data_IF_497919795720
#
_entry.id   IF_497919795720
#
_cell.length_a   1.000
_cell.length_b   1.000
_cell.length_c   1.000
_cell.angle_alpha   90.00
_cell.angle_beta   90.00
_cell.angle_gamma   90.00
#
_symmetry.space_group_name_H-M   'P 1'
#
loop_
_entity.id
_entity.type
_entity.pdbx_description
1 polymer ?
#
# COMPACT_ATOMS: atom_id res chain seq x y z
N UNK A 1 9.95 -0.40 -11.87
CA UNK A 1 9.69 -2.01 -11.92
C UNK A 1 9.94 -2.35 -10.29
N UNK A 2 8.79 -3.17 -9.58
CA UNK A 2 9.08 -3.65 -8.66
C UNK A 2 8.46 -5.18 -8.34
N UNK A 3 9.70 -5.50 -7.72
CA UNK A 3 9.37 -7.49 -7.56
C UNK A 3 9.31 -7.63 -5.91
N UNK A 4 8.17 -8.52 -5.77
CA UNK A 4 8.20 -8.87 -4.58
C UNK A 4 7.68 -10.54 -4.57
N UNK A 5 7.91 -10.45 -3.69
CA UNK A 5 6.99 -11.75 -2.88
C UNK A 5 5.69 -12.05 -2.23
N UNK A 6 4.81 -13.17 -2.26
CA UNK A 6 3.73 -13.50 -1.81
C UNK A 6 3.46 -14.11 -0.52
N UNK A 7 3.79 -13.51 0.51
CA UNK A 7 3.94 -14.58 2.12
C UNK A 7 3.08 -15.23 2.09
N UNK A 8 3.84 -16.38 2.15
CA UNK A 8 2.78 -17.75 2.30
C UNK A 8 2.07 -17.50 3.77
N UNK A 9 1.35 -18.51 4.43
CA UNK A 9 0.51 -18.72 5.54
C UNK A 9 1.14 -19.38 6.49
N UNK A 10 1.90 -19.23 7.94
CA UNK A 10 2.98 -19.72 8.34
C UNK A 10 4.08 -19.29 8.56
N UNK A 11 4.44 -18.35 7.53
CA UNK A 11 5.47 -17.71 7.15
C UNK A 11 5.69 -15.87 7.56
N UNK A 12 6.72 -15.53 7.65
CA UNK A 12 6.95 -13.91 7.78
C UNK A 12 8.04 -13.39 7.83
N UNK A 13 7.97 -12.38 6.42
CA UNK A 13 9.49 -11.79 6.46
C UNK A 13 10.23 -10.57 7.57
N UNK A 14 11.51 -10.28 7.56
CA UNK A 14 11.90 -9.74 8.40
C UNK A 14 10.79 -8.20 7.86
N UNK A 15 11.14 -7.61 9.36
CA UNK A 15 10.14 -6.28 9.14
C UNK A 15 11.41 -5.42 9.54
N UNK A 16 11.46 -4.20 8.91
CA UNK A 16 12.68 -3.16 9.61
C UNK A 16 12.03 -2.33 10.73
N UNK A 17 12.64 -1.25 10.88
CA UNK A 17 12.79 -0.30 12.14
C UNK A 17 11.18 -0.07 12.54
N UNK A 18 10.27 0.42 11.52
CA UNK A 18 8.81 1.12 11.41
C UNK A 18 8.32 -0.42 11.06
N UNK A 19 8.22 -1.65 11.51
CA UNK A 19 7.57 -2.51 11.42
C UNK A 19 6.92 -2.77 9.77
N UNK A 20 7.85 -2.41 8.93
CA UNK A 20 7.35 -2.72 7.47
C UNK A 20 7.60 -4.00 6.92
N UNK A 21 7.20 -4.82 6.58
CA UNK A 21 7.05 -5.89 6.14
C UNK A 21 8.41 -5.84 4.93
N UNK A 22 9.41 -6.60 4.99
CA UNK A 22 10.60 -6.33 4.14
C UNK A 22 10.15 -7.85 2.33
N UNK A 23 8.76 -7.46 2.34
CA UNK A 23 9.02 -8.35 0.78
C UNK A 23 8.95 -7.96 -0.66
N UNK A 24 9.49 -6.89 -0.97
CA UNK A 24 9.65 -6.44 -2.04
C UNK A 24 10.69 -5.13 -2.21
N UNK A 25 10.96 -5.08 -3.54
CA UNK A 25 12.19 -4.55 -3.94
C UNK A 25 11.99 -3.55 -5.01
N UNK A 26 12.14 -2.36 -5.03
CA UNK A 26 12.26 -1.19 -6.37
C UNK A 26 13.12 -0.93 -6.62
N UNK A 27 12.81 -1.07 -8.41
CA UNK A 27 13.56 -1.19 -8.89
C UNK A 27 13.75 0.31 -10.26
N UNK A 28 14.52 0.85 -10.17
CA UNK A 28 14.02 2.53 -11.34
C UNK A 28 15.15 2.76 -11.38
N UNK A 29 16.31 2.70 -12.54
CA UNK A 29 17.73 2.92 -12.51
C UNK A 29 17.89 4.06 -12.43
N UNK A 30 16.94 5.16 -13.33
CA UNK A 30 17.55 6.32 -13.39
C UNK A 30 16.74 6.91 -12.60
N UNK A 31 16.33 6.33 -11.35
CA UNK A 31 15.43 7.06 -9.91
C UNK A 31 14.13 7.96 -10.78
N UNK A 32 13.29 8.53 -10.23
CA UNK A 32 12.40 9.37 -10.17
C UNK A 32 13.09 10.54 -11.76
N UNK A 33 11.91 10.90 -12.47
CA UNK A 33 11.82 12.31 -13.31
C UNK A 33 12.41 13.05 -12.90
N UNK A 34 13.13 14.04 -13.79
CA UNK A 34 13.29 15.42 -13.20
C UNK A 34 12.15 16.12 -12.68
N UNK A 35 11.16 16.42 -13.10
CA UNK A 35 9.86 16.26 -12.47
C UNK A 35 9.27 16.51 -11.22
N UNK A 36 10.11 15.47 -10.26
CA UNK A 36 10.17 15.00 -9.00
C UNK A 36 10.75 15.75 -8.52
N UNK A 37 10.34 16.81 -7.54
CA UNK A 37 11.54 17.58 -7.36
C UNK A 37 10.56 18.42 -5.30
N UNK A 38 9.65 17.88 -5.54
CA UNK A 38 8.75 18.40 -4.29
C UNK A 38 9.21 17.47 -2.86
N UNK A 39 9.41 16.12 -2.95
CA UNK A 39 9.75 15.32 -2.12
C UNK A 39 10.71 14.52 -2.54
N UNK A 40 11.44 13.50 -1.84
CA UNK A 40 12.33 12.56 -1.69
C UNK A 40 12.46 12.13 -3.15
N UNK A 41 11.37 11.52 -4.25
CA UNK A 41 10.94 10.48 -5.23
C UNK A 41 11.97 9.24 -4.77
N UNK A 42 12.01 8.06 -5.46
CA UNK A 42 13.30 7.56 -5.43
C UNK A 42 14.71 7.83 -6.33
N UNK A 43 15.73 7.74 -5.45
CA UNK A 43 16.82 7.76 -5.75
C UNK A 43 17.39 6.39 -7.23
N UNK A 44 18.54 7.41 -7.78
CA UNK A 44 18.61 6.00 -9.12
C UNK A 44 18.87 4.69 -8.31
N UNK A 45 18.38 3.66 -8.45
CA UNK A 45 18.52 2.33 -7.95
C UNK A 45 20.25 1.89 -8.74
N UNK A 46 20.23 2.40 -9.71
CA UNK A 46 21.44 1.44 -10.66
C UNK A 46 21.38 0.08 -11.25
N UNK A 47 22.42 -0.43 -11.83
CA UNK A 47 21.98 -1.78 -12.15
C UNK A 47 21.24 -2.79 -10.77
N UNK A 48 20.69 -3.77 -11.38
CA UNK A 48 20.23 -5.08 -11.12
C UNK A 48 21.46 -5.34 -9.95
N UNK A 49 21.53 -5.60 -8.51
CA UNK A 49 22.57 -7.15 -7.99
C UNK A 49 22.21 -8.27 -8.71
N UNK A 50 23.36 -8.94 -8.45
CA UNK A 50 23.10 -10.14 -8.72
C UNK A 50 22.35 -11.07 -8.28
N UNK A 51 21.69 -10.97 -7.10
CA UNK A 51 20.36 -11.73 -6.32
C UNK A 51 19.71 -10.68 -5.86
N UNK A 52 18.21 -10.39 -5.67
CA UNK A 52 17.26 -10.32 -4.48
C UNK A 52 16.97 -11.00 -4.15
N UNK A 53 17.08 -11.36 -2.28
CA UNK A 53 16.40 -12.21 -1.60
C UNK A 53 15.50 -12.17 -0.43
N UNK A 54 14.49 -12.70 -0.69
CA UNK A 54 13.47 -12.14 0.47
C UNK A 54 13.21 -13.58 1.34
N UNK A 55 14.25 -13.26 2.74
CA UNK A 55 14.02 -14.28 3.43
C UNK A 55 12.70 -14.50 4.57
N UNK A 56 12.29 -15.59 4.59
CA UNK A 56 11.33 -15.78 5.21
C UNK A 56 11.79 -16.74 6.59
N UNK A 57 10.72 -16.77 7.52
CA UNK A 57 10.90 -17.65 8.54
C UNK A 57 9.85 -17.78 9.34
N UNK A 58 9.50 -19.22 9.73
CA UNK A 58 8.47 -19.66 10.55
C UNK A 58 7.64 -19.08 11.56
N UNK A 59 6.61 -18.61 11.57
CA UNK A 59 5.72 -17.70 12.54
C UNK A 59 3.95 -18.34 12.45
N UNK A 60 3.35 -18.41 13.84
CA UNK A 60 2.34 -18.75 14.29
C UNK A 60 2.02 -18.99 12.81
N UNK A 61 0.74 -20.03 12.73
CA UNK A 61 0.18 -20.36 11.56
C UNK A 61 -1.47 -20.74 11.95
N UNK A 62 -2.39 -19.96 12.70
CA UNK A 62 -3.98 -20.08 13.30
C UNK A 62 -4.69 -20.06 12.15
N UNK A 63 -5.71 -20.58 11.98
CA UNK A 63 -6.39 -20.29 10.80
C UNK A 63 -7.87 -19.06 11.64
N UNK A 64 -7.55 -18.83 13.10
CA UNK A 64 -7.88 -17.91 13.73
C UNK A 64 -7.27 -16.56 14.20
N UNK A 65 -7.75 -15.52 13.64
CA UNK A 65 -6.70 -14.32 14.19
C UNK A 65 -7.42 -12.85 14.17
N UNK A 66 -7.00 -11.74 14.74
CA UNK A 66 -7.27 -10.72 14.22
C UNK A 66 -6.30 -9.97 13.68
N UNK A 67 -6.91 -8.83 12.94
CA UNK A 67 -5.97 -7.56 12.04
C UNK A 67 -6.71 -6.23 12.25
N UNK A 68 -6.15 -5.31 12.52
CA UNK A 68 -6.52 -3.90 12.68
C UNK A 68 -6.92 -3.41 11.35
N UNK A 69 -7.75 -2.65 10.81
CA UNK A 69 -7.84 -2.11 9.56
C UNK A 69 -8.19 -0.59 10.19
N UNK A 70 -7.35 0.31 9.94
CA UNK A 70 -7.32 1.77 9.78
C UNK A 70 -7.44 2.38 8.07
N UNK A 71 -7.56 3.66 8.18
CA UNK A 71 -7.64 4.16 7.03
C UNK A 71 -7.79 5.78 7.08
N UNK A 72 -7.45 6.84 6.36
CA UNK A 72 -7.63 8.13 6.17
C UNK A 72 -7.46 8.94 7.34
N UNK A 73 -5.72 8.81 8.28
CA UNK A 73 -5.33 9.06 8.63
C UNK A 73 -4.73 10.46 8.39
N UNK A 74 -4.56 10.79 7.23
CA UNK A 74 -4.64 11.76 6.57
C UNK A 74 -3.97 12.95 7.40
N UNK A 75 -2.93 12.63 8.22
CA UNK A 75 -2.30 14.02 8.82
C UNK A 75 -1.79 15.54 8.03
N UNK A 76 -1.93 16.31 8.09
CA UNK A 76 -1.11 17.01 7.42
C UNK A 76 -0.15 17.73 7.96
N UNK A 77 0.53 17.61 9.20
CA UNK A 77 1.22 18.32 10.31
C UNK A 77 1.80 17.41 11.24
N UNK A 78 2.87 17.95 11.70
CA UNK A 78 3.28 17.25 13.46
C UNK A 78 2.56 17.14 14.58
N UNK A 79 1.60 18.20 14.36
CA UNK A 79 0.52 18.44 15.37
C UNK A 79 -0.53 16.99 15.43
N UNK A 80 -0.83 17.02 13.93
CA UNK A 80 -1.94 15.87 13.74
C UNK A 80 -1.29 14.40 14.54
N UNK A 81 0.21 14.29 13.72
CA UNK A 81 0.61 13.19 13.86
C UNK A 81 1.16 12.62 15.58
N UNK A 82 0.98 13.91 16.34
CA UNK A 82 0.55 13.10 17.88
C UNK A 82 -0.57 13.39 18.15
N UNK A 83 -2.22 13.73 17.46
CA UNK A 83 -3.00 13.39 17.63
C UNK A 83 -3.06 11.84 17.16
N UNK A 84 -2.78 11.05 15.68
CA UNK A 84 -2.45 9.47 15.53
C UNK A 84 -2.43 8.98 16.47
N UNK A 85 -0.85 9.37 17.18
CA UNK A 85 -0.26 8.71 18.23
C UNK A 85 -1.10 8.81 19.58
N UNK A 86 -1.77 9.82 20.24
CA UNK A 86 -2.06 9.62 21.07
C UNK A 86 -3.88 9.07 21.31
N UNK A 87 -4.42 8.52 19.90
CA UNK A 87 -5.87 8.30 19.86
C UNK A 87 -5.49 6.64 19.10
N UNK A 88 -5.62 6.70 18.02
CA UNK A 88 -5.32 5.04 17.20
C UNK A 88 -4.19 4.42 17.60
N UNK A 89 -2.99 4.83 17.30
CA UNK A 89 -1.79 3.85 17.67
C UNK A 89 -2.09 3.19 19.36
N UNK A 90 -2.50 4.67 20.12
CA UNK A 90 -2.28 4.27 21.94
C UNK A 90 -3.68 3.45 22.10
N UNK A 91 -4.49 3.50 21.34
CA UNK A 91 -6.18 2.66 21.74
C UNK A 91 -5.63 1.38 21.19
N UNK A 92 -4.84 0.71 20.24
CA UNK A 92 -4.31 -0.39 19.79
C UNK A 92 -3.02 -1.18 20.05
N UNK A 93 -2.71 -0.75 20.70
CA UNK A 93 -1.01 -1.10 21.55
C UNK A 93 -1.44 -2.13 22.06
N UNK A 94 -0.81 -3.45 21.81
CA UNK A 94 -0.66 -4.52 22.68
C UNK A 94 -2.44 -5.33 22.28
N UNK A 95 -3.18 -4.79 21.43
CA UNK A 95 -4.01 -5.47 21.09
C UNK A 95 -4.08 -6.88 20.35
N UNK A 96 -4.65 -7.82 20.81
CA UNK A 96 -4.47 -9.35 20.53
C UNK A 96 -4.33 -9.65 18.55
N UNK A 97 -3.64 -8.97 17.79
CA UNK A 97 -4.11 -8.66 16.47
C UNK A 97 -2.32 -9.32 16.14
N UNK A 98 -2.47 -9.74 14.29
CA UNK A 98 -1.42 -10.00 14.18
C UNK A 98 -0.76 -9.18 13.11
N UNK A 99 -1.54 -8.12 12.72
CA UNK A 99 -0.75 -7.12 11.18
C UNK A 99 -1.62 -5.97 11.82
N UNK A 100 -1.54 -5.13 11.17
CA UNK A 100 -2.21 -4.05 10.35
C UNK A 100 -2.26 -3.27 9.28
N UNK A 101 -4.08 -3.19 8.61
CA UNK A 101 -3.85 -2.59 7.31
C UNK A 101 -4.16 -0.81 6.99
N UNK A 102 -3.20 -0.07 6.74
CA UNK A 102 -3.79 1.02 6.25
C UNK A 102 -4.23 1.10 4.94
N UNK A 103 -5.36 1.44 4.91
CA UNK A 103 -6.44 1.77 3.42
C UNK A 103 -5.98 2.98 2.80
N UNK A 104 -4.73 3.66 2.85
CA UNK A 104 -4.24 4.89 1.94
C UNK A 104 -4.91 5.91 2.60
N UNK A 105 -4.63 6.79 1.94
CA UNK A 105 -4.42 8.46 3.15
C UNK A 105 -3.71 8.45 3.82
N UNK A 106 -2.78 8.02 4.03
CA UNK A 106 -1.56 8.01 5.68
C UNK A 106 -1.21 9.58 5.99
N UNK A 107 -0.85 10.27 4.89
CA UNK A 107 -0.35 11.76 5.48
C UNK A 107 -1.44 12.37 4.27
N UNK A 108 -1.51 13.88 4.53
CA UNK A 108 -2.49 14.67 4.46
C UNK A 108 -1.77 15.80 2.92
N UNK A 109 -0.98 15.39 2.00
CA UNK A 109 -0.43 15.70 0.43
C UNK A 109 1.17 16.43 1.16
N UNK A 110 1.11 16.15 2.46
CA UNK A 110 2.99 16.38 2.73
C UNK A 110 3.53 15.51 2.92
N UNK A 111 3.98 14.80 2.18
CA UNK A 111 4.99 13.39 2.21
C UNK A 111 6.24 13.51 2.96
N UNK A 112 6.61 15.15 3.47
CA UNK A 112 7.83 15.20 4.52
C UNK A 112 7.29 14.22 5.75
N UNK A 113 6.12 14.20 5.73
CA UNK A 113 6.11 13.42 6.74
C UNK A 113 5.63 12.14 6.96
N UNK A 114 6.07 11.15 5.95
CA UNK A 114 6.25 9.97 6.25
C UNK A 114 7.43 9.08 6.72
N UNK A 115 8.45 10.01 7.42
CA UNK A 115 9.24 9.43 8.37
C UNK A 115 8.86 9.25 9.45
N UNK A 116 8.26 9.85 10.25
CA UNK A 116 7.65 10.50 11.49
C UNK A 116 6.29 9.67 11.91
N UNK A 117 5.46 9.33 10.60
CA UNK A 117 4.47 9.02 10.42
C UNK A 117 4.57 7.41 10.74
N UNK A 118 5.44 6.94 9.67
CA UNK A 118 6.10 5.21 9.90
C UNK A 118 6.77 4.73 11.44
N UNK A 119 7.41 6.37 12.09
CA UNK A 119 7.91 5.80 13.43
C UNK A 119 6.81 6.07 13.92
N UNK A 120 5.76 6.90 14.55
CA UNK A 120 4.80 6.77 15.02
C UNK A 120 3.67 5.40 15.19
N UNK A 121 2.88 4.77 13.38
CA UNK A 121 2.69 3.77 13.70
C UNK A 121 3.25 3.09 13.94
N UNK A 122 4.83 2.33 13.50
CA UNK A 122 5.57 1.21 14.10
C UNK A 122 4.96 0.90 15.16
N UNK A 123 4.73 2.00 16.83
CA UNK A 123 4.59 1.85 17.93
C UNK A 123 3.67 1.11 18.27
N UNK A 124 2.60 0.41 17.26
CA UNK A 124 1.41 0.04 17.68
C UNK A 124 2.00 -1.78 18.21
N UNK A 125 3.52 -2.18 17.27
CA UNK A 125 3.99 -3.02 17.67
C UNK A 125 4.17 -4.20 16.63
N UNK A 126 2.86 -3.87 15.58
CA UNK A 126 2.35 -4.90 14.93
C UNK A 126 3.00 -4.68 13.21
N UNK A 127 3.46 -5.57 12.40
CA UNK A 127 3.42 -5.59 11.25
C UNK A 127 2.53 -5.08 10.11
N UNK A 128 2.81 -3.42 9.69
CA UNK A 128 1.77 -2.89 9.14
C UNK A 128 1.83 -2.74 7.20
N UNK A 129 0.54 -3.29 6.54
CA UNK A 129 0.66 -3.39 5.60
C UNK A 129 0.22 -1.92 5.07
N UNK A 130 0.39 -1.08 3.98
CA UNK A 130 0.16 -0.23 3.26
C UNK A 130 -0.69 -0.15 2.12
N UNK A 131 -1.96 0.66 1.34
CA UNK A 131 -2.19 0.92 0.42
C UNK A 131 -1.73 2.11 0.57
N UNK A 132 -1.67 2.85 -1.09
CA UNK A 132 -1.54 4.04 -1.12
C UNK A 132 -2.73 4.49 -1.08
N UNK A 133 -2.85 6.10 -0.71
CA UNK A 133 -4.32 6.81 -0.87
C UNK A 133 -3.84 8.24 -2.07
N UNK A 134 -5.24 8.72 -2.19
CA UNK A 134 -4.98 10.02 -3.46
C UNK A 134 -4.24 11.22 -2.67
N UNK A 135 -3.90 11.42 -1.41
CA UNK A 135 -3.19 12.43 -0.68
C UNK A 135 -1.64 12.04 -0.56
N UNK A 136 -1.68 10.63 -0.93
CA UNK A 136 -0.23 10.06 -0.80
C UNK A 136 0.58 10.14 -1.85
N UNK A 137 0.26 10.53 -3.12
CA UNK A 137 0.65 11.38 -4.55
C UNK A 137 1.58 12.24 -4.84
N UNK A 138 2.47 12.07 -5.36
CA UNK A 138 3.84 12.73 -5.83
C UNK A 138 3.01 14.18 -7.22
N UNK A 139 2.39 14.98 -6.83
CA UNK A 139 1.84 15.85 -7.40
C UNK A 139 2.30 16.48 -8.47
N UNK A 140 3.79 16.64 -8.88
CA UNK A 140 4.72 17.08 -9.95
C UNK A 140 5.00 15.66 -10.43
N UNK A 141 4.68 14.53 -10.76
CA UNK A 141 4.60 13.48 -11.61
C UNK A 141 3.52 13.84 -12.83
N UNK A 142 4.05 13.55 -13.54
CA UNK A 142 3.40 13.39 -15.38
C UNK A 142 3.09 12.47 -16.02
N UNK A 143 3.18 11.32 -15.24
CA UNK A 143 2.91 10.22 -15.23
C UNK A 143 2.49 8.98 -14.31
N UNK A 144 1.72 8.24 -14.40
CA UNK A 144 0.67 7.33 -13.34
C UNK A 144 2.11 6.31 -12.68
N UNK A 145 3.00 6.24 -13.39
CA UNK A 145 4.15 4.87 -13.45
C UNK A 145 4.98 5.73 -11.96
N UNK A 146 4.95 7.03 -12.15
CA UNK A 146 6.01 7.89 -11.03
C UNK A 146 5.29 8.36 -10.31
N UNK A 147 3.61 8.46 -9.88
CA UNK A 147 2.99 9.14 -9.14
C UNK A 147 2.69 8.75 -7.29
N UNK A 148 3.42 7.52 -7.22
CA UNK A 148 3.65 6.87 -6.20
C UNK A 148 5.28 6.94 -5.80
N UNK A 149 6.38 7.62 -6.49
CA UNK A 149 7.41 7.53 -6.44
C UNK A 149 8.19 7.68 -4.43
N UNK A 150 7.65 8.90 -4.26
CA UNK A 150 8.04 8.65 -2.40
C UNK A 150 7.21 7.72 -1.90
N UNK A 151 5.98 7.36 -1.92
CA UNK A 151 5.43 6.45 -1.47
C UNK A 151 6.30 5.28 -1.48
N UNK A 152 7.04 4.75 -2.78
CA UNK A 152 7.60 3.71 -2.74
C UNK A 152 9.36 3.43 -2.27
N UNK A 153 9.95 5.12 -2.07
CA UNK A 153 11.03 5.13 -1.40
C UNK A 153 10.74 4.66 0.16
N UNK A 154 9.49 4.75 0.67
CA UNK A 154 9.48 5.06 2.36
C UNK A 154 8.60 3.50 2.21
N UNK A 155 7.77 2.82 1.50
CA UNK A 155 6.58 1.51 1.95
C UNK A 155 7.39 0.21 1.06
N UNK A 156 7.28 0.59 -0.05
CA UNK A 156 8.10 -0.31 -1.27
C UNK A 156 6.64 -0.36 -2.21
N UNK A 157 6.28 -1.45 -2.24
CA UNK A 157 5.22 -1.73 -3.29
C UNK A 157 3.85 -1.05 -3.42
N UNK A 158 3.43 -0.63 -4.11
CA UNK A 158 2.03 -0.44 -4.44
C UNK A 158 0.87 -1.48 -4.37
N UNK A 159 1.20 -2.33 -4.60
CA UNK A 159 0.29 -3.10 -4.72
C UNK A 159 0.88 -4.50 -4.91
N UNK A 160 0.48 -5.72 -4.40
CA UNK A 160 0.77 -7.25 -3.35
C UNK A 160 -0.31 -7.67 -2.81
N UNK A 161 0.40 -9.12 -2.35
CA UNK A 161 -0.65 -9.76 -1.59
C UNK A 161 0.12 -10.70 -0.63
N UNK A 162 -0.51 -11.16 0.18
CA UNK A 162 -0.17 -12.09 1.26
C UNK A 162 -0.80 -12.71 1.80
N UNK A 163 -0.50 -14.07 2.83
CA UNK A 163 -1.75 -14.75 3.13
C UNK A 163 -1.38 -15.11 4.65
N UNK A 164 -2.74 -14.77 5.25
CA UNK A 164 -2.50 -15.16 7.48
C UNK A 164 -4.03 -16.28 7.02
N UNK A 165 -3.73 -17.31 7.83
CA UNK A 165 -4.44 -18.83 7.86
C UNK A 165 -4.95 -19.37 6.68
N UNK A 166 -5.93 -19.38 6.03
CA UNK A 166 -6.82 -19.21 4.71
C UNK A 166 -7.45 -18.58 4.06
N UNK A 167 -6.22 -17.39 4.34
CA UNK A 167 -7.10 -15.80 3.85
C UNK A 167 -6.18 -15.21 3.00
N UNK A 168 -6.49 -14.78 2.09
CA UNK A 168 -5.11 -13.88 0.88
C UNK A 168 -5.89 -12.91 0.71
N UNK A 169 -4.79 -11.79 1.37
CA UNK A 169 -5.24 -10.69 1.34
C UNK A 169 -4.66 -9.76 -0.08
N UNK A 170 -4.90 -8.75 -0.89
CA UNK A 170 -4.51 -8.50 -2.28
C UNK A 170 -4.95 -6.96 -1.51
N UNK A 171 -3.70 -5.84 -1.99
CA UNK A 171 -3.75 -4.16 -1.74
C UNK A 171 -3.02 -3.91 -3.22
N UNK A 172 -4.05 -3.29 -3.50
CA UNK A 172 -4.18 -3.03 -4.62
C UNK A 172 -3.76 -1.21 -5.03
N UNK A 173 -3.56 -0.98 -6.17
CA UNK A 173 -3.17 0.61 -6.05
C UNK A 173 -4.04 1.29 -7.01
N UNK A 174 -5.29 1.75 -6.35
CA UNK A 174 -6.86 2.39 -6.89
C UNK A 174 -6.42 3.43 -7.17
N UNK A 175 -5.54 3.94 -7.61
CA UNK A 175 -5.30 5.69 -7.87
C UNK A 175 -4.59 6.14 -9.05
N UNK A 176 -5.35 6.47 -10.70
CA UNK A 176 -4.43 7.09 -11.26
C UNK A 176 -4.13 8.64 -11.33
N UNK A 177 -3.05 9.16 -11.34
CA UNK A 177 -2.92 9.78 -11.19
C UNK A 177 -1.55 10.15 -11.90
N UNK A 178 -1.51 11.31 -12.91
CA UNK A 178 -2.24 12.65 -13.59
C UNK A 178 -3.48 11.39 -14.06
N UNK A 179 -4.62 11.98 -14.38
CA UNK A 179 -5.63 11.23 -14.99
C UNK A 179 -6.52 11.87 -15.99
N UNK A 180 -6.37 11.74 -17.36
CA UNK A 180 -6.99 12.05 -18.33
C UNK A 180 -8.54 12.50 -18.15
N UNK A 181 -9.02 11.05 -17.95
CA UNK A 181 -10.60 11.00 -17.59
C UNK A 181 -11.03 12.27 -16.63
N UNK A 182 -10.07 12.88 -15.71
CA UNK A 182 -10.68 13.75 -14.98
C UNK A 182 -9.85 15.19 -14.84
N UNK A 183 -9.39 15.50 -16.16
CA UNK A 183 -8.30 16.80 -16.34
C UNK A 183 -7.52 17.23 -15.88
N UNK A 184 -6.30 15.85 -15.60
CA UNK A 184 -5.35 16.22 -15.00
C UNK A 184 -5.46 15.94 -13.20
N UNK A 185 -6.18 15.41 -12.65
CA UNK A 185 -6.30 15.50 -11.24
C UNK A 185 -6.54 14.03 -11.11
N UNK A 186 -6.59 13.28 -9.84
CA UNK A 186 -6.76 11.62 -10.02
C UNK A 186 -7.78 11.21 -10.32
N UNK A 187 -8.05 9.35 -10.40
CA UNK A 187 -9.11 8.93 -10.65
C UNK A 187 -8.95 7.52 -10.23
N UNK A 188 -9.98 6.86 -9.90
CA UNK A 188 -10.48 5.76 -9.55
C UNK A 188 -10.11 4.33 -10.42
N UNK A 189 -8.97 4.00 -10.43
CA UNK A 189 -8.75 2.93 -11.77
C UNK A 189 -7.95 1.94 -11.29
N UNK A 190 -8.04 0.90 -11.35
CA UNK A 190 -7.18 -0.35 -11.26
C UNK A 190 -6.20 -0.66 -12.66
N UNK A 191 -5.08 -0.31 -12.89
CA UNK A 191 -4.22 -0.50 -14.18
C UNK A 191 -4.29 -1.84 -15.00
N UNK A 192 -4.55 -1.52 -16.30
CA UNK A 192 -4.29 -3.18 -17.02
C UNK A 192 -3.02 -4.42 -16.49
N UNK A 193 -2.15 -3.46 -15.88
CA UNK A 193 -1.15 -4.35 -15.80
C UNK A 193 -1.51 -5.04 -13.91
N UNK A 194 -2.12 -4.54 -13.27
CA UNK A 194 -2.92 -4.72 -11.98
C UNK A 194 -3.27 -5.72 -11.85
N UNK A 195 -4.41 -5.73 -12.91
CA UNK A 195 -5.62 -6.46 -13.49
C UNK A 195 -5.03 -8.02 -13.78
N UNK A 196 -4.12 -7.84 -14.56
CA UNK A 196 -3.02 -9.34 -15.49
C UNK A 196 -2.31 -9.51 -14.58
N UNK A 197 -1.58 -9.15 -13.03
CA UNK A 197 -1.05 -9.42 -12.21
C UNK A 197 -2.19 -10.08 -11.58
N UNK A 198 -3.60 -9.30 -10.85
CA UNK A 198 -4.18 -9.97 -10.25
C UNK A 198 -4.80 -11.78 -10.77
N UNK A 199 -5.15 -11.58 -11.92
CA UNK A 199 -5.90 -12.71 -12.30
C UNK A 199 -4.64 -13.93 -12.19
N UNK A 200 -3.40 -13.99 -12.56
CA UNK A 200 -1.99 -14.75 -12.31
C UNK A 200 -2.06 -15.05 -11.05
N UNK A 201 -2.29 -14.09 -9.68
CA UNK A 201 -1.90 -14.44 -8.86
C UNK A 201 -3.58 -15.56 -8.25
N UNK A 202 -4.47 -15.22 -8.50
CA UNK A 202 -5.72 -15.69 -7.93
C UNK A 202 -6.03 -16.66 -8.59
N UNK A 203 -5.10 -17.44 -9.48
CA UNK A 203 -4.99 -18.75 -10.18
C UNK A 203 -4.22 -19.58 -9.30
N UNK A 204 -3.59 -19.41 -8.34
CA UNK A 204 -2.86 -19.80 -7.37
C UNK A 204 -3.68 -19.79 -6.15
N UNK A 205 -4.38 -19.20 -5.96
CA UNK A 205 -5.39 -19.29 -4.36
C UNK A 205 -6.20 -20.37 -5.03
N UNK A 206 -6.80 -21.15 -4.05
CA UNK A 206 -7.72 -21.79 -3.56
C UNK A 206 -8.86 -21.69 -3.12
N UNK A 207 -9.75 -22.17 -4.02
CA UNK A 207 -11.05 -21.73 -4.11
C UNK A 207 -11.79 -21.69 -2.71
N UNK A 208 -11.54 -22.49 -1.58
CA UNK A 208 -11.99 -22.31 -0.26
C UNK A 208 -11.72 -20.98 0.21
N UNK A 209 -9.94 -20.58 -0.28
CA UNK A 209 -10.02 -19.38 0.47
C UNK A 209 -10.72 -18.10 0.61
N UNK A 210 -10.48 -17.81 1.91
CA UNK A 210 -10.89 -15.77 1.41
C UNK A 210 -10.20 -14.87 0.67
N UNK A 211 -10.71 -14.23 -0.31
CA UNK A 211 -10.12 -13.07 -0.75
C UNK A 211 -10.41 -11.92 -0.35
N UNK A 212 -9.38 -11.18 0.34
CA UNK A 212 -10.09 -9.67 0.73
C UNK A 212 -9.28 -8.54 0.32
N UNK A 213 -9.29 -8.16 -0.79
CA UNK A 213 -9.20 -7.00 -1.41
C UNK A 213 -9.02 -5.40 -0.78
N UNK A 214 -7.97 -4.79 -0.51
CA UNK A 214 -7.75 -3.52 -0.39
C UNK A 214 -7.76 -2.57 -0.89
N UNK A 215 -8.11 -1.40 -0.89
CA UNK A 215 -7.65 -0.03 -1.73
C UNK A 215 -8.74 0.93 -1.32
N UNK A 216 -8.36 1.75 -1.60
CA UNK A 216 -8.13 3.26 -0.84
C UNK A 216 -9.75 3.68 -1.49
N UNK A 217 -9.59 3.75 -3.31
CA UNK A 217 -10.84 4.05 -3.76
C UNK A 217 -11.31 3.23 -4.05
N UNK A 218 -12.91 2.85 -3.42
CA UNK A 218 -13.92 1.74 -3.30
C UNK A 218 -14.34 0.96 -4.76
N UNK A 219 -14.03 0.12 -4.84
CA UNK A 219 -15.60 -0.85 -6.01
C UNK A 219 -16.43 0.26 -6.00
N UNK A 220 -17.27 0.31 -4.84
CA UNK A 220 -18.68 0.92 -5.08
C UNK A 220 -18.70 2.32 -3.61
N UNK A 221 -18.87 3.10 -4.46
CA UNK A 221 -19.55 4.36 -2.72
C UNK A 221 -20.71 4.67 -2.81
N UNK A 222 -21.62 4.12 -1.74
CA UNK A 222 -23.14 4.65 -1.76
C UNK A 222 -23.19 6.07 -1.15
N UNK A 223 -21.74 6.26 -0.10
CA UNK A 223 -22.17 8.07 0.12
C UNK A 223 -21.82 8.78 -1.28
N UNK A 224 -21.02 8.77 -1.92
CA UNK A 224 -21.06 9.71 -2.93
C UNK A 224 -20.64 8.99 -4.65
N UNK A 225 -21.80 8.27 -4.17
CA UNK A 225 -21.91 7.22 -5.84
C UNK A 225 -22.59 7.78 -7.13
N UNK A 226 -22.63 9.59 -6.89
CA UNK A 226 -22.28 10.76 -8.24
C UNK A 226 -20.77 10.86 -8.47
N UNK A 227 -20.07 10.69 -7.63
CA UNK A 227 -18.52 11.23 -7.84
C UNK A 227 -18.17 10.14 -8.83
N UNK A 228 -17.71 10.67 -9.67
CA UNK A 228 -16.58 9.92 -10.69
C UNK A 228 -15.34 9.55 -10.23
N UNK A 229 -14.47 9.90 -9.26
CA UNK A 229 -13.59 10.09 -8.65
C UNK A 229 -13.55 9.33 -7.56
N UNK A 230 -14.70 8.90 -6.76
CA UNK A 230 -14.83 7.92 -5.14
C UNK A 230 -15.09 6.51 -5.70
N UNK A 231 -15.11 6.39 -6.43
CA UNK A 231 -15.44 4.32 -6.78
C UNK A 231 -14.46 4.21 -8.44
N UNK A 232 -13.89 3.29 -8.17
CA UNK A 232 -13.02 2.72 -9.45
C UNK A 232 -13.77 2.55 -11.15
N UNK A 233 -13.13 3.04 -11.91
CA UNK A 233 -14.26 2.97 -13.35
C UNK A 233 -14.62 1.95 -13.71
N UNK A 234 -13.22 0.66 -13.44
CA UNK A 234 -13.53 -0.50 -14.17
C UNK A 234 -13.34 -1.65 -13.31
N UNK A 235 -14.07 -1.21 -12.30
CA UNK A 235 -14.50 -2.13 -11.44
C UNK A 235 -15.26 -3.70 -11.74
N UNK A 236 -15.98 -3.75 -12.58
CA UNK A 236 -16.91 -4.70 -13.29
C UNK A 236 -15.28 -5.79 -13.70
N UNK A 237 -14.04 -5.67 -14.17
CA UNK A 237 -13.73 -6.75 -14.26
C UNK A 237 -13.09 -6.84 -13.50
N UNK A 238 -13.37 -6.81 -12.15
CA UNK A 238 -12.81 -7.75 -11.20
C UNK A 238 -14.17 -8.64 -10.64
N UNK A 239 -14.76 -9.05 -11.71
CA UNK A 239 -15.86 -9.86 -11.63
C UNK A 239 -16.11 -10.94 -12.61
N UNK A 240 -14.53 -11.13 -13.54
CA UNK A 240 -14.94 -11.61 -14.73
C UNK A 240 -13.65 -12.52 -14.69
#
# INVERSE_FOLDING_TARGET
MVVFVIKPSGWMTPLDANNLPQFSYVHKPAGSPDEIQTYRGLEPTGDLPESVDFPLYKTRNSRWFNAIVTGDTQVYNDREINYLRDSLVKSVKGADALFCIAEGDNVGDDLSLYPRYLEVMSQMGLPIYYVPGNHDLDYDATSDNDSFDTFKSYIGATYYAFNYGDVHFVVLDSVEYPSESTDGSYNGVISDEQMAWLANDLAFVPMDHLVVLNMHIPIVSDVDSTSTKHQVDNREALYT
#
